data_IF_628711656035
#
_entry.id   IF_628711656035
#
_cell.length_a   1.000
_cell.length_b   1.000
_cell.length_c   1.000
_cell.angle_alpha   90.00
_cell.angle_beta   90.00
_cell.angle_gamma   90.00
#
_symmetry.space_group_name_H-M   'P 1'
#
loop_
_entity.id
_entity.type
_entity.pdbx_description
1 polymer ?
#
# COMPACT_ATOMS: atom_id res chain seq x y z
N UNK A 1 -20.72 35.09 26.64
CA UNK A 1 -21.39 33.82 26.42
C UNK A 1 -20.44 32.99 26.00
N UNK A 2 -19.66 31.92 26.85
CA UNK A 2 -19.41 30.86 26.56
C UNK A 2 -19.40 30.23 28.04
N UNK A 3 -20.69 29.47 28.44
CA UNK A 3 -19.92 28.71 29.47
C UNK A 3 -20.65 27.18 29.48
N UNK A 4 -19.40 26.94 29.97
CA UNK A 4 -19.21 25.30 29.62
C UNK A 4 -17.45 25.04 30.58
N UNK A 5 -18.23 25.52 31.49
CA UNK A 5 -16.79 24.64 32.62
C UNK A 5 -16.95 23.66 32.85
N UNK A 6 -15.71 22.52 32.71
CA UNK A 6 -15.92 21.35 33.36
C UNK A 6 -14.77 21.42 34.00
N UNK A 7 -14.84 21.42 35.19
CA UNK A 7 -13.76 21.84 36.52
C UNK A 7 -13.94 20.01 36.88
N UNK A 8 -12.41 19.47 37.17
CA UNK A 8 -12.51 18.27 37.33
C UNK A 8 -11.07 18.68 37.99
N UNK A 9 -11.13 18.55 39.21
CA UNK A 9 -9.53 18.62 40.53
C UNK A 9 -8.84 17.47 40.68
N UNK A 10 -8.14 16.98 39.62
CA UNK A 10 -7.62 15.74 39.26
C UNK A 10 -5.95 16.55 39.96
N UNK A 11 -5.37 15.83 41.04
CA UNK A 11 -3.80 15.63 41.44
C UNK A 11 -2.78 15.42 40.43
N UNK A 12 -1.60 15.86 40.19
CA UNK A 12 -0.69 15.52 38.90
C UNK A 12 -0.48 13.87 38.91
N UNK A 13 -0.73 12.98 37.98
CA UNK A 13 0.29 12.01 38.33
C UNK A 13 -1.27 10.74 38.54
N UNK A 14 -2.33 10.82 38.50
CA UNK A 14 -3.13 9.96 38.85
C UNK A 14 -4.09 9.25 37.71
N UNK A 15 -4.33 8.16 37.69
CA UNK A 15 -5.55 7.91 36.60
C UNK A 15 -6.53 7.59 37.05
N UNK A 16 -7.14 7.78 38.58
CA UNK A 16 -8.40 7.19 39.60
C UNK A 16 -8.85 8.83 40.32
N UNK A 17 -9.56 9.51 40.09
CA UNK A 17 -10.23 10.57 41.17
C UNK A 17 -11.32 9.97 41.77
N UNK A 18 -10.61 9.37 42.91
CA UNK A 18 -11.86 8.50 43.94
C UNK A 18 -11.97 9.91 45.28
N UNK A 19 -12.94 10.31 45.14
CA UNK A 19 -13.51 11.27 46.02
C UNK A 19 -15.29 11.64 45.72
N UNK A 20 -15.58 11.15 47.60
CA UNK A 20 -17.25 10.99 47.47
C UNK A 20 -18.12 12.64 47.07
N UNK A 21 -18.63 12.49 46.33
CA UNK A 21 -19.53 13.72 46.44
C UNK A 21 -20.64 13.32 47.58
N UNK A 22 -20.47 14.21 48.65
CA UNK A 22 -21.51 14.31 49.26
C UNK A 22 -22.73 13.89 49.53
N UNK A 23 -23.43 13.62 50.31
CA UNK A 23 -24.79 12.59 49.37
C UNK A 23 -25.01 11.64 48.20
N UNK A 24 -23.98 11.31 47.35
CA UNK A 24 -24.19 10.65 47.06
C UNK A 24 -22.92 9.11 46.46
N UNK A 25 -24.24 8.05 46.50
CA UNK A 25 -23.07 6.82 46.55
C UNK A 25 -22.78 6.59 44.93
N UNK A 26 -23.12 7.33 44.12
CA UNK A 26 -22.57 7.08 42.36
C UNK A 26 -21.21 7.95 42.33
N UNK A 27 -20.57 6.45 41.63
CA UNK A 27 -19.43 6.74 41.45
C UNK A 27 -19.15 7.25 39.46
N UNK A 28 -18.95 8.58 39.50
CA UNK A 28 -19.09 9.15 38.14
C UNK A 28 -18.02 10.34 37.88
N UNK A 29 -16.93 10.06 36.75
CA UNK A 29 -15.67 9.57 36.39
C UNK A 29 -14.97 10.23 35.27
N UNK A 30 -13.72 9.83 34.87
CA UNK A 30 -13.02 10.15 33.77
C UNK A 30 -12.37 11.08 33.03
N UNK A 31 -13.62 12.40 32.89
CA UNK A 31 -12.87 13.52 31.70
C UNK A 31 -11.90 14.21 32.96
N UNK A 32 -10.95 14.38 32.09
CA UNK A 32 -9.65 15.12 32.55
C UNK A 32 -9.85 16.20 31.12
N UNK A 33 -9.18 17.52 31.75
CA UNK A 33 -9.10 18.59 30.23
C UNK A 33 -7.95 18.06 29.77
N UNK A 34 -8.22 17.70 28.86
CA UNK A 34 -7.16 17.27 27.99
C UNK A 34 -7.23 18.47 26.56
N UNK A 35 -5.86 18.51 25.36
CA UNK A 35 -5.78 18.92 24.61
C UNK A 35 -6.94 18.08 23.64
N UNK A 36 -7.44 19.26 22.90
CA UNK A 36 -8.29 18.79 21.48
C UNK A 36 -9.71 17.68 21.84
N UNK A 37 -9.78 18.22 23.66
CA UNK A 37 -11.27 17.47 23.75
C UNK A 37 -12.55 18.84 23.66
N UNK A 38 -12.92 18.60 22.94
CA UNK A 38 -14.63 19.46 22.67
C UNK A 38 -15.64 19.17 24.12
N UNK A 39 -15.79 17.47 24.35
CA UNK A 39 -17.35 17.46 25.31
C UNK A 39 -16.12 15.88 25.58
N UNK A 40 -16.67 15.64 27.04
CA UNK A 40 -16.77 14.61 27.94
C UNK A 40 -17.71 14.18 28.50
N UNK A 41 -18.57 12.89 27.47
CA UNK A 41 -19.28 12.26 29.03
C UNK A 41 -19.10 11.07 29.10
N UNK A 42 -19.70 10.73 30.37
CA UNK A 42 -19.89 9.23 31.12
C UNK A 42 -21.33 8.09 30.76
N UNK A 43 -21.48 7.86 29.72
CA UNK A 43 -22.15 6.55 29.97
C UNK A 43 -21.62 5.15 30.02
N UNK A 44 -22.44 4.53 31.24
CA UNK A 44 -22.35 2.94 31.36
C UNK A 44 -21.24 2.36 32.03
N UNK A 45 -20.25 3.62 32.93
CA UNK A 45 -19.17 3.90 33.19
C UNK A 45 -18.09 3.57 32.29
N UNK A 46 -18.19 3.89 31.28
CA UNK A 46 -17.13 4.52 30.18
C UNK A 46 -16.96 5.75 29.95
N UNK A 47 -16.03 6.35 29.81
CA UNK A 47 -15.88 7.59 29.22
C UNK A 47 -16.41 7.87 27.46
N UNK A 48 -16.63 8.64 27.46
CA UNK A 48 -17.00 9.05 25.94
C UNK A 48 -16.32 10.26 25.87
N UNK A 49 -15.31 10.34 24.54
CA UNK A 49 -15.04 11.57 24.10
C UNK A 49 -15.14 12.01 22.81
N UNK A 50 -15.74 13.29 22.66
CA UNK A 50 -15.83 14.66 21.62
C UNK A 50 -15.14 15.16 21.30
N UNK A 51 -13.69 14.67 20.27
CA UNK A 51 -12.74 15.05 19.88
C UNK A 51 -12.80 16.56 19.23
N UNK A 52 -12.11 17.88 19.39
CA UNK A 52 -11.70 18.44 17.92
C UNK A 52 -11.63 17.71 16.24
N UNK A 53 -12.12 18.91 15.64
CA UNK A 53 -12.12 18.09 13.96
C UNK A 53 -10.76 17.67 13.88
N UNK A 54 -10.90 16.64 13.21
CA UNK A 54 -9.58 16.09 12.87
C UNK A 54 -8.70 15.53 14.34
N UNK A 55 -9.28 15.27 15.33
CA UNK A 55 -8.65 14.65 16.29
C UNK A 55 -9.59 13.32 16.76
N UNK A 56 -8.64 12.37 17.18
CA UNK A 56 -9.54 11.00 17.88
C UNK A 56 -8.16 10.60 18.95
N UNK A 57 -9.64 9.90 19.85
CA UNK A 57 -8.77 8.84 20.87
C UNK A 57 -8.53 7.46 20.62
N UNK A 58 -7.19 7.28 19.43
CA UNK A 58 -6.75 5.93 19.05
C UNK A 58 -6.01 5.24 20.19
N UNK A 59 -5.64 5.60 21.52
CA UNK A 59 -5.76 4.44 21.72
C UNK A 59 -6.40 3.89 22.99
N UNK A 60 -7.71 4.31 22.94
CA UNK A 60 -9.32 4.69 24.10
C UNK A 60 -8.56 4.61 25.21
N UNK A 61 -7.67 5.25 25.57
CA UNK A 61 -7.03 5.79 26.93
C UNK A 61 -7.84 7.03 26.97
N UNK A 62 -9.18 7.44 27.77
CA UNK A 62 -10.26 8.77 27.76
C UNK A 62 -8.90 9.32 28.87
N UNK A 63 -8.02 8.87 29.48
CA UNK A 63 -7.42 9.78 30.46
C UNK A 63 -6.03 10.97 29.70
N UNK A 64 -5.98 10.88 28.56
CA UNK A 64 -4.72 11.48 27.86
C UNK A 64 -5.44 11.92 26.63
N UNK A 65 -6.84 11.79 26.28
CA UNK A 65 -7.60 12.36 25.56
C UNK A 65 -7.79 12.42 24.47
N UNK A 66 -7.93 13.34 23.47
CA UNK A 66 -8.01 13.20 21.76
C UNK A 66 -6.45 13.32 21.42
N UNK A 67 -5.76 12.23 21.64
CA UNK A 67 -4.23 12.35 21.39
C UNK A 67 -3.63 12.68 19.94
N UNK A 68 -4.21 12.12 18.88
CA UNK A 68 -4.37 11.61 17.99
C UNK A 68 -4.75 12.49 17.01
N UNK A 69 -3.37 13.44 15.89
CA UNK A 69 -4.25 14.27 14.54
C UNK A 69 -4.51 13.51 13.54
N UNK A 70 -5.45 12.80 13.56
CA UNK A 70 -5.95 12.25 11.96
C UNK A 70 -5.56 13.17 10.71
N UNK A 71 -5.24 14.62 10.58
CA UNK A 71 -5.15 14.96 9.33
C UNK A 71 -3.93 15.11 8.77
N UNK A 72 -2.62 14.55 9.88
CA UNK A 72 -1.25 14.51 9.59
C UNK A 72 -0.45 13.41 10.12
N UNK A 73 -1.20 12.69 11.04
CA UNK A 73 -0.33 11.39 11.27
C UNK A 73 -0.25 10.38 10.34
N UNK A 74 0.70 9.72 10.08
CA UNK A 74 1.43 8.75 9.32
C UNK A 74 0.30 6.84 9.53
N UNK A 75 0.09 7.09 10.77
CA UNK A 75 -0.45 6.01 11.69
C UNK A 75 -1.49 5.82 11.40
N UNK A 76 -2.16 6.86 11.94
CA UNK A 76 -3.85 7.76 11.71
C UNK A 76 -4.52 8.24 10.72
N UNK A 77 -4.02 7.74 9.75
CA UNK A 77 -4.36 8.99 8.76
C UNK A 77 -6.09 9.17 8.45
N UNK A 78 -6.39 10.10 8.67
CA UNK A 78 -8.46 10.08 8.24
C UNK A 78 -9.06 9.34 9.48
N UNK A 79 -8.53 8.30 9.99
CA UNK A 79 -8.98 7.50 10.79
C UNK A 79 -8.46 7.10 11.95
N UNK A 80 -8.61 6.56 13.16
CA UNK A 80 -7.52 5.61 13.83
C UNK A 80 -7.13 4.18 12.91
N UNK A 81 -5.70 4.23 13.07
CA UNK A 81 -5.12 2.90 13.19
C UNK A 81 -5.07 2.43 11.09
N UNK A 82 -5.38 3.87 10.64
CA UNK A 82 -5.36 3.82 8.82
C UNK A 82 -3.67 4.16 8.82
N UNK A 83 -2.43 3.35 8.67
CA UNK A 83 -1.34 3.85 8.32
C UNK A 83 -0.82 3.84 6.97
N UNK A 84 -0.51 4.51 6.77
CA UNK A 84 -0.04 5.13 5.34
C UNK A 84 0.77 4.36 4.67
N UNK A 85 1.97 3.79 5.86
CA UNK A 85 3.23 2.66 5.36
C UNK A 85 2.22 1.31 4.78
N UNK A 86 0.97 0.91 5.50
CA UNK A 86 0.49 -0.48 4.98
C UNK A 86 -0.65 -0.18 4.04
N UNK A 87 -1.49 1.04 3.61
CA UNK A 87 -2.05 1.22 2.76
C UNK A 87 -1.59 1.51 1.44
N UNK A 88 -0.49 2.28 1.70
CA UNK A 88 0.54 2.64 0.10
C UNK A 88 1.71 1.86 -0.51
N UNK A 89 1.28 0.86 -0.94
CA UNK A 89 1.87 -0.50 -0.98
C UNK A 89 2.75 0.20 -2.62
N UNK A 90 4.42 -0.20 -2.42
CA UNK A 90 4.78 0.17 -3.39
C UNK A 90 5.82 1.59 -3.50
N UNK A 91 4.96 2.60 -2.61
CA UNK A 91 6.09 3.85 -2.11
C UNK A 91 6.39 4.10 -1.58
N UNK A 92 7.13 5.28 -1.93
CA UNK A 92 8.03 6.03 -0.45
C UNK A 92 7.69 7.13 -0.30
N UNK A 93 8.15 7.51 0.97
CA UNK A 93 7.58 8.84 1.41
C UNK A 93 6.62 9.16 2.01
N UNK A 94 5.65 8.38 2.54
CA UNK A 94 4.12 8.40 2.95
C UNK A 94 4.55 9.42 3.63
N UNK A 95 3.01 10.39 3.06
CA UNK A 95 2.43 11.23 4.44
C UNK A 95 1.07 11.16 4.77
N UNK A 96 0.57 12.21 5.48
CA UNK A 96 -0.72 12.37 5.45
C UNK A 96 -1.16 13.87 5.53
N UNK A 97 -1.93 13.87 4.57
CA UNK A 97 -2.47 15.38 4.11
C UNK A 97 -4.18 15.44 4.34
N UNK A 98 -4.10 16.43 5.14
CA UNK A 98 -5.83 16.60 5.23
C UNK A 98 -6.64 15.08 5.45
N UNK A 99 -6.28 14.41 5.86
CA UNK A 99 -6.79 12.92 6.83
C UNK A 99 -6.92 11.76 5.25
N UNK A 100 -5.81 12.08 4.11
CA UNK A 100 -5.37 10.67 3.16
C UNK A 100 -4.35 10.63 2.91
N UNK A 101 -3.71 9.40 3.26
CA UNK A 101 -2.32 9.11 2.67
C UNK A 101 -2.08 9.73 1.29
N UNK A 102 -1.12 10.01 1.20
CA UNK A 102 -0.34 10.58 -0.10
C UNK A 102 1.23 10.11 0.18
N UNK A 103 2.43 9.60 -0.35
CA UNK A 103 3.64 9.25 -1.01
C UNK A 103 4.27 10.35 -2.34
N UNK A 104 5.74 10.31 -1.98
CA UNK A 104 6.47 11.24 -2.88
C UNK A 104 6.76 10.63 -4.29
N UNK A 105 7.08 8.95 -4.13
CA UNK A 105 7.50 8.92 -5.67
C UNK A 105 6.92 7.18 -5.21
N UNK A 106 6.82 6.51 -5.89
CA UNK A 106 6.59 5.11 -6.38
C UNK A 106 8.00 4.32 -6.42
N UNK A 107 8.43 3.17 -5.40
CA UNK A 107 9.85 2.79 -5.57
C UNK A 107 10.12 2.28 -6.70
N UNK A 108 11.51 1.97 -7.21
CA UNK A 108 11.46 1.31 -8.31
C UNK A 108 10.71 -0.09 -8.80
N UNK A 109 10.76 -0.24 -9.75
CA UNK A 109 9.54 -0.97 -10.50
C UNK A 109 8.64 -1.41 -10.33
N UNK A 110 8.08 -0.11 -9.12
CA UNK A 110 6.56 0.05 -8.88
C UNK A 110 5.99 1.01 -9.68
N UNK A 111 4.54 1.04 -10.18
CA UNK A 111 3.69 2.23 -10.69
C UNK A 111 2.12 2.58 -10.09
N UNK A 112 1.85 3.66 -10.11
CA UNK A 112 0.53 4.05 -10.01
C UNK A 112 -0.23 4.03 -11.10
N UNK A 113 -1.30 2.90 -11.42
CA UNK A 113 -1.76 2.37 -12.38
C UNK A 113 -3.12 3.00 -12.20
N UNK A 114 -4.13 3.39 -11.35
CA UNK A 114 -5.41 3.69 -11.00
C UNK A 114 -5.64 4.90 -10.78
N UNK A 115 -3.92 5.77 -10.69
CA UNK A 115 -4.13 7.41 -10.02
C UNK A 115 -4.54 7.42 -8.78
N UNK A 116 -4.75 6.28 -8.12
CA UNK A 116 -5.19 6.46 -6.68
C UNK A 116 -3.84 6.40 -5.87
N UNK A 117 -3.90 7.72 -5.37
CA UNK A 117 -2.75 7.95 -4.62
C UNK A 117 -2.60 7.36 -2.77
N UNK A 118 -3.81 6.88 -2.75
CA UNK A 118 -4.23 6.32 -1.49
C UNK A 118 -4.36 4.74 -1.34
N UNK A 119 -4.04 3.95 -2.24
CA UNK A 119 -3.66 2.58 -2.03
C UNK A 119 -2.07 2.42 -2.82
N UNK A 120 -1.22 3.87 -3.07
CA UNK A 120 -0.10 3.69 -3.52
C UNK A 120 0.41 3.03 -4.44
N UNK A 121 1.55 2.45 -5.05
CA UNK A 121 2.46 2.39 -6.49
C UNK A 121 1.82 0.73 -6.68
N UNK A 122 0.80 0.38 -6.59
CA UNK A 122 -0.14 -1.02 -6.93
C UNK A 122 0.61 -2.25 -7.81
N UNK A 123 1.04 -1.58 -8.99
CA UNK A 123 1.52 -2.30 -9.82
C UNK A 123 2.92 -2.83 -9.82
N UNK A 124 3.49 -3.71 -10.08
CA UNK A 124 5.35 -4.53 -10.71
C UNK A 124 4.87 -4.69 -11.77
N UNK A 125 5.50 -3.29 -12.84
CA UNK A 125 6.06 -2.91 -14.00
C UNK A 125 7.41 -3.68 -14.72
N UNK A 126 7.84 -4.58 -13.22
CA UNK A 126 9.02 -5.17 -13.73
C UNK A 126 8.37 -6.68 -14.37
N UNK A 127 7.54 -6.85 -13.97
CA UNK A 127 6.05 -8.83 -14.24
C UNK A 127 5.01 -9.07 -14.63
N UNK A 128 4.56 -7.65 -14.08
CA UNK A 128 3.20 -7.52 -14.51
C UNK A 128 2.88 -7.90 -15.90
N UNK A 129 2.36 -8.79 -16.55
CA UNK A 129 2.27 -8.64 -18.16
C UNK A 129 1.24 -7.54 -18.88
N UNK A 130 0.15 -6.91 -17.41
CA UNK A 130 -0.53 -6.15 -18.46
C UNK A 130 -0.14 -4.63 -18.53
N UNK A 131 0.92 -4.67 -17.72
CA UNK A 131 2.09 -2.90 -17.19
C UNK A 131 3.34 -3.33 -17.55
N UNK A 132 3.64 -4.15 -18.32
CA UNK A 132 5.39 -4.13 -18.56
C UNK A 132 6.35 -3.20 -19.28
N UNK A 133 6.73 -2.58 -17.97
CA UNK A 133 7.65 -1.46 -18.41
C UNK A 133 6.75 -0.22 -18.02
N UNK A 134 5.58 -0.20 -17.87
CA UNK A 134 5.03 0.69 -17.93
C UNK A 134 3.43 0.65 -17.51
N UNK A 135 3.00 1.62 -16.89
CA UNK A 135 1.19 1.66 -16.50
C UNK A 135 0.35 1.35 -18.13
N UNK A 136 -0.47 0.52 -18.15
CA UNK A 136 -1.24 -0.02 -19.57
C UNK A 136 -0.39 -0.43 -20.60
N UNK A 137 0.94 -1.01 -20.35
CA UNK A 137 1.74 -1.69 -21.58
C UNK A 137 1.68 -3.16 -21.43
N UNK A 138 0.88 -3.35 -21.97
CA UNK A 138 -0.09 -4.73 -22.53
C UNK A 138 1.09 -5.39 -22.94
N UNK A 139 1.81 -6.48 -22.53
CA UNK A 139 2.36 -7.55 -23.51
C UNK A 139 1.68 -8.43 -24.23
N UNK A 140 1.64 -7.83 -25.70
CA UNK A 140 1.26 -8.79 -26.85
C UNK A 140 1.79 -10.22 -26.38
N UNK A 141 2.87 -10.51 -26.56
CA UNK A 141 3.55 -11.49 -25.67
C UNK A 141 3.29 -12.69 -24.60
N UNK A 142 4.25 -13.45 -24.19
CA UNK A 142 3.80 -14.50 -22.83
C UNK A 142 3.84 -13.99 -21.57
N UNK A 143 5.05 -13.40 -21.25
CA UNK A 143 5.18 -12.89 -20.05
C UNK A 143 6.01 -11.42 -20.01
N UNK A 144 5.80 -10.55 -18.84
CA UNK A 144 7.31 -10.03 -18.52
C UNK A 144 7.86 -9.90 -17.68
N UNK A 145 9.46 -9.83 -18.30
CA UNK A 145 10.55 -10.41 -17.14
C UNK A 145 11.48 -8.50 -17.22
N UNK A 146 11.76 -7.91 -16.12
CA UNK A 146 12.62 -6.50 -15.85
C UNK A 146 11.89 -5.38 -17.03
N UNK A 147 10.50 -5.25 -17.18
CA UNK A 147 10.27 -4.45 -18.17
C UNK A 147 10.17 -4.86 -19.37
N UNK A 148 10.25 -6.31 -19.50
CA UNK A 148 10.32 -6.47 -21.25
C UNK A 148 9.51 -7.37 -21.33
N UNK A 149 8.46 -7.19 -22.68
CA UNK A 149 7.42 -8.43 -23.03
C UNK A 149 8.75 -9.24 -24.06
N UNK A 150 8.58 -10.81 -23.87
CA UNK A 150 8.57 -11.71 -24.23
C UNK A 150 7.84 -12.82 -24.93
N UNK A 151 8.64 -13.45 -25.75
CA UNK A 151 7.34 -14.10 -26.13
C UNK A 151 7.65 -15.40 -26.61
N UNK A 152 6.82 -16.25 -25.65
CA UNK A 152 7.13 -17.91 -25.82
C UNK A 152 6.98 -18.52 -23.95
N UNK A 153 6.66 -19.78 -23.71
CA UNK A 153 6.27 -20.50 -22.88
C UNK A 153 7.91 -20.04 -21.92
N UNK A 154 8.28 -19.96 -20.85
CA UNK A 154 9.41 -20.10 -20.07
C UNK A 154 9.83 -21.55 -20.16
N UNK A 155 10.57 -21.78 -21.16
CA UNK A 155 11.25 -23.13 -21.34
C UNK A 155 12.24 -23.58 -20.54
N UNK A 156 11.90 -23.49 -18.95
CA UNK A 156 13.16 -24.39 -18.02
C UNK A 156 12.56 -25.88 -18.90
N UNK A 157 13.73 -26.63 -19.27
CA UNK A 157 14.01 -27.89 -19.61
C UNK A 157 13.25 -28.40 -21.21
N UNK A 158 13.88 -28.10 -22.03
CA UNK A 158 13.83 -27.86 -23.54
C UNK A 158 15.12 -29.29 -23.73
N UNK A 159 14.94 -30.20 -24.18
CA UNK A 159 16.15 -31.56 -24.05
C UNK A 159 16.54 -31.22 -25.63
N UNK A 160 17.82 -31.28 -25.49
CA UNK A 160 18.68 -30.80 -26.43
C UNK A 160 18.34 -31.28 -27.97
N UNK A 161 17.38 -32.37 -28.35
CA UNK A 161 16.94 -33.16 -28.97
C UNK A 161 15.34 -32.65 -29.63
N UNK A 162 15.02 -31.64 -29.04
CA UNK A 162 13.39 -31.47 -29.59
C UNK A 162 13.52 -30.65 -31.27
N UNK A 163 12.56 -31.53 -31.77
CA UNK A 163 12.35 -31.18 -33.13
C UNK A 163 11.58 -30.05 -33.56
N UNK A 164 11.42 -29.22 -34.18
CA UNK A 164 10.55 -28.29 -34.39
C UNK A 164 8.90 -28.81 -35.35
N UNK A 165 8.13 -28.68 -34.02
CA UNK A 165 6.64 -29.23 -34.82
C UNK A 165 6.11 -28.24 -35.59
N UNK A 166 5.66 -28.37 -36.90
CA UNK A 166 4.71 -27.43 -37.48
C UNK A 166 3.58 -26.99 -36.90
N UNK A 167 3.23 -25.33 -36.82
CA UNK A 167 2.43 -24.40 -36.20
C UNK A 167 2.84 -23.85 -35.50
N UNK A 168 4.08 -24.49 -34.46
CA UNK A 168 4.28 -24.28 -33.03
C UNK A 168 5.40 -22.79 -33.49
N UNK A 169 5.57 -21.59 -33.07
CA UNK A 169 6.08 -20.43 -32.96
C UNK A 169 7.09 -20.95 -31.78
N UNK A 170 7.66 -21.57 -31.51
CA UNK A 170 8.98 -21.90 -30.59
C UNK A 170 10.50 -21.31 -30.56
N UNK A 171 10.91 -20.35 -30.16
CA UNK A 171 12.49 -19.76 -29.88
C UNK A 171 12.93 -20.87 -29.21
N UNK A 172 13.94 -21.27 -29.18
CA UNK A 172 15.00 -22.06 -28.18
C UNK A 172 16.55 -21.73 -28.06
N UNK A 173 17.54 -21.55 -27.11
CA UNK A 173 18.60 -21.34 -26.99
C UNK A 173 19.60 -22.44 -26.63
N UNK A 174 20.05 -22.07 -27.45
CA UNK A 174 21.48 -23.62 -27.67
C UNK A 174 22.59 -22.95 -28.28
N UNK A 175 23.91 -23.43 -27.24
CA UNK A 175 25.37 -23.33 -27.58
C UNK A 175 25.67 -21.47 -28.33
N UNK A 176 25.21 -20.53 -27.19
CA UNK A 176 25.22 -19.16 -27.27
C UNK A 176 24.65 -18.45 -28.66
N UNK A 177 23.48 -19.05 -29.67
CA UNK A 177 22.42 -18.68 -30.47
C UNK A 177 21.33 -19.24 -30.19
N UNK A 178 20.23 -17.94 -30.47
CA UNK A 178 18.67 -18.07 -30.09
C UNK A 178 18.46 -18.64 -31.75
N UNK A 179 17.93 -20.01 -31.39
CA UNK A 179 17.13 -20.64 -32.89
C UNK A 179 15.65 -20.52 -32.63
N UNK A 180 14.75 -19.94 -33.88
CA UNK A 180 13.84 -20.04 -34.43
C UNK A 180 13.22 -20.97 -34.76
N UNK A 181 12.13 -21.60 -34.75
CA UNK A 181 10.97 -22.72 -35.72
C UNK A 181 9.85 -21.69 -36.87
N UNK A 182 10.23 -21.64 -37.72
CA UNK A 182 9.31 -21.47 -39.15
C UNK A 182 8.63 -22.51 -39.64
N UNK A 183 7.97 -22.97 -39.55
CA UNK A 183 7.29 -24.48 -40.37
C UNK A 183 8.46 -25.71 -39.51
N UNK A 184 8.85 -26.41 -41.22
CA UNK A 184 10.12 -27.04 -40.54
C UNK A 184 11.65 -26.71 -40.67
N UNK A 185 11.87 -25.08 -40.67
CA UNK A 185 13.11 -24.91 -41.24
C UNK A 185 13.28 -24.64 -39.80
N UNK A 186 14.53 -24.41 -39.72
CA UNK A 186 15.39 -23.65 -38.13
C UNK A 186 16.20 -22.88 -38.66
N UNK A 187 16.39 -21.48 -38.27
CA UNK A 187 16.59 -20.19 -38.37
C UNK A 187 17.48 -19.67 -37.14
N UNK A 188 18.52 -19.15 -37.42
CA UNK A 188 20.29 -19.18 -36.68
C UNK A 188 19.59 -17.36 -36.14
N UNK A 189 19.26 -17.16 -34.55
CA UNK A 189 19.00 -15.71 -34.22
C UNK A 189 20.37 -15.38 -33.63
N UNK A 190 21.11 -14.31 -34.08
CA UNK A 190 22.19 -13.49 -33.22
C UNK A 190 21.45 -12.66 -32.25
N UNK A 191 22.06 -12.27 -30.84
CA UNK A 191 21.82 -11.74 -29.76
C UNK A 191 21.65 -10.90 -29.80
N UNK A 192 20.52 -9.74 -29.76
CA UNK A 192 20.38 -8.25 -29.92
C UNK A 192 20.15 -8.03 -30.87
N UNK A 193 19.57 -8.83 -32.37
CA UNK A 193 19.04 -8.73 -33.47
C UNK A 193 17.40 -8.63 -34.03
N UNK A 194 16.65 -8.00 -34.03
CA UNK A 194 15.14 -8.30 -34.43
C UNK A 194 15.15 -8.75 -35.90
N UNK A 195 15.99 -9.73 -36.27
CA UNK A 195 16.22 -10.35 -37.81
C UNK A 195 16.80 -11.45 -37.60
N UNK A 196 16.02 -12.47 -37.56
CA UNK A 196 16.90 -13.84 -38.10
C UNK A 196 16.61 -14.10 -39.83
N UNK A 197 17.93 -15.09 -39.96
CA UNK A 197 18.31 -14.79 -41.46
C UNK A 197 18.00 -16.08 -41.43
N UNK A 198 17.61 -17.06 -42.81
CA UNK A 198 17.59 -18.49 -43.14
C UNK A 198 19.55 -18.73 -44.03
N UNK A 199 19.72 -19.31 -43.56
CA UNK A 199 20.68 -20.07 -44.56
C UNK A 199 20.27 -20.13 -45.51
N UNK A 200 20.22 -19.56 -46.36
CA UNK A 200 19.96 -19.83 -47.93
C UNK A 200 21.31 -20.39 -48.55
N UNK A 201 21.05 -21.46 -49.12
CA UNK A 201 22.29 -22.77 -49.42
C UNK A 201 22.51 -21.90 -50.91
#
# INVERSE_FOLDING_TARGET
GKSGSYRCDCKPGTTLCKIPVEGSSDLKSACIPSDHLKECSVEDEKARLICEDGWDDCNGDPTDGCETNLNTSVEHCGVCNTNCLETTKGAFGQTCNEGKCDYALCLSGYGDCNDDRTDGCEVDVLSNKEHCGACSKKCEGEYCNNSICYYGDGAENIPSSAECVEGTKKYYYQYDIWKACFGNNRFGCFKNKSVCWSEVN
#
